data_IF_806827285967
#
_entry.id   IF_806827285967
#
_cell.length_a   1.000
_cell.length_b   1.000
_cell.length_c   1.000
_cell.angle_alpha   90.00
_cell.angle_beta   90.00
_cell.angle_gamma   90.00
#
_symmetry.space_group_name_H-M   'P 1'
#
loop_
_entity.id
_entity.type
_entity.pdbx_description
1 polymer ?
#
# COMPACT_ATOMS: atom_id res chain seq x y z
N UNK A 1 6.46 17.23 3.69
CA UNK A 1 5.98 16.07 2.65
C UNK A 1 4.98 15.42 3.14
N UNK A 2 3.82 15.07 2.27
CA UNK A 2 2.86 14.09 3.08
C UNK A 2 3.48 12.47 3.57
N UNK A 3 2.87 11.83 4.34
CA UNK A 3 3.71 10.59 4.64
C UNK A 3 2.94 9.73 3.09
N UNK A 4 4.07 8.66 2.78
CA UNK A 4 3.50 8.22 1.77
C UNK A 4 3.52 6.31 1.97
N UNK A 5 2.67 5.91 2.19
CA UNK A 5 3.00 4.54 2.19
C UNK A 5 2.26 3.57 1.31
N UNK A 6 3.15 2.53 0.97
CA UNK A 6 2.85 1.57 -0.27
C UNK A 6 2.53 0.42 -0.05
N UNK A 7 1.57 -0.29 -0.27
CA UNK A 7 0.76 -1.80 -0.38
C UNK A 7 1.86 -2.42 -1.16
N UNK A 8 1.67 -3.33 -0.51
CA UNK A 8 2.69 -4.82 -0.52
C UNK A 8 2.19 -6.14 -0.05
N UNK A 9 2.36 -6.95 -0.56
CA UNK A 9 1.88 -8.15 -0.65
C UNK A 9 1.69 -9.10 -1.92
N UNK A 10 1.83 -10.50 -1.81
CA UNK A 10 1.75 -11.49 -3.24
C UNK A 10 0.12 -11.19 -3.97
N UNK A 11 0.15 -11.60 -4.78
CA UNK A 11 -1.27 -11.71 -5.68
C UNK A 11 -2.48 -12.33 -4.75
N UNK A 12 -3.32 -12.20 -4.97
CA UNK A 12 -4.55 -12.17 -4.06
C UNK A 12 -4.70 -12.42 -3.00
N UNK A 13 -3.82 -11.64 -2.23
CA UNK A 13 -3.63 -11.66 -0.66
C UNK A 13 -4.88 -10.50 0.03
N UNK A 14 -5.95 -10.11 -1.14
CA UNK A 14 -6.81 -8.84 -0.79
C UNK A 14 -6.11 -7.35 -0.93
N UNK A 15 -4.84 -6.72 -1.22
CA UNK A 15 -4.64 -5.84 -1.15
C UNK A 15 -5.53 -4.95 -2.09
N UNK A 16 -5.73 -5.07 -3.27
CA UNK A 16 -7.24 -4.39 -3.95
C UNK A 16 -8.41 -3.58 -3.40
N UNK A 17 -8.50 -5.12 -3.00
CA UNK A 17 -9.66 -4.89 -1.80
C UNK A 17 -9.16 -3.78 -0.77
N UNK A 18 -8.35 -3.97 0.57
CA UNK A 18 -7.98 -3.01 0.81
C UNK A 18 -7.62 -0.97 0.58
N UNK A 19 -7.09 -1.54 -0.44
CA UNK A 19 -6.96 0.00 -1.17
C UNK A 19 -8.39 0.63 -1.46
N UNK A 20 -8.86 -0.30 -1.75
CA UNK A 20 -10.37 0.29 -2.57
C UNK A 20 -11.49 0.73 -1.27
N UNK A 21 -11.24 0.16 -0.10
CA UNK A 21 -11.98 0.60 1.44
C UNK A 21 -11.60 1.46 1.83
N UNK A 22 -9.59 1.63 1.65
CA UNK A 22 -9.01 2.70 2.25
C UNK A 22 -9.33 4.19 1.37
N UNK A 23 -9.77 3.86 -0.14
CA UNK A 23 -9.75 5.23 -1.22
C UNK A 23 -11.14 5.28 -1.31
N UNK A 24 -12.17 4.71 -0.59
CA UNK A 24 -13.32 4.91 -0.25
C UNK A 24 -13.80 6.51 0.62
N UNK A 25 -12.78 6.39 1.75
CA UNK A 25 -12.95 7.10 2.50
C UNK A 25 -12.97 8.50 2.79
N UNK A 26 -13.14 8.71 1.29
CA UNK A 26 -12.82 10.74 0.93
C UNK A 26 -11.75 10.58 0.22
N UNK A 27 -11.41 9.95 -1.06
CA UNK A 27 -10.46 10.80 -2.06
C UNK A 27 -10.75 12.26 -2.26
N UNK A 28 -10.57 12.74 -1.88
CA UNK A 28 -10.79 14.33 -2.17
C UNK A 28 -10.11 14.25 -3.72
N UNK A 29 -10.70 14.12 -4.62
CA UNK A 29 -10.29 14.06 -6.20
C UNK A 29 -9.63 15.54 -6.50
N UNK A 30 -8.25 15.77 -6.07
CA UNK A 30 -7.59 17.18 -6.71
C UNK A 30 -7.19 16.74 -7.73
N UNK A 31 -7.58 17.58 -9.09
CA UNK A 31 -7.32 17.07 -10.43
C UNK A 31 -5.55 17.37 -10.40
N UNK A 32 -4.76 16.48 -10.59
CA UNK A 32 -3.71 16.74 -10.72
C UNK A 32 -3.27 16.51 -12.36
N UNK A 33 -3.03 17.27 -13.41
CA UNK A 33 -3.28 16.94 -14.50
C UNK A 33 -2.58 15.66 -15.99
N UNK A 34 -1.29 15.32 -14.99
CA UNK A 34 -0.58 15.14 -15.79
C UNK A 34 0.32 13.44 -14.84
N UNK A 35 -0.70 11.91 -15.21
CA UNK A 35 -0.28 10.67 -14.41
C UNK A 35 -0.10 10.41 -15.65
N UNK A 36 0.75 9.70 -16.56
CA UNK A 36 1.39 8.29 -17.18
C UNK A 36 1.41 7.22 -16.40
N UNK A 37 0.86 5.95 -16.73
CA UNK A 37 0.89 4.93 -15.80
C UNK A 37 1.15 4.98 -14.92
N UNK A 38 0.73 5.83 -13.51
CA UNK A 38 1.05 5.75 -12.18
C UNK A 38 0.33 4.82 -11.45
N UNK A 39 1.21 4.36 -10.15
CA UNK A 39 0.45 3.27 -9.38
C UNK A 39 -0.75 4.17 -8.60
N UNK A 40 -1.66 3.23 -8.38
CA UNK A 40 -2.90 3.66 -7.87
C UNK A 40 -2.83 4.57 -6.30
N UNK A 41 -3.01 6.12 -6.12
CA UNK A 41 -2.63 6.64 -4.91
C UNK A 41 -4.05 6.89 -4.88
N UNK A 42 -4.34 7.02 -3.41
CA UNK A 42 -5.72 6.99 -2.74
C UNK A 42 -5.09 8.15 -1.59
N UNK A 43 -6.02 9.01 -1.08
CA UNK A 43 -5.86 9.85 -0.24
C UNK A 43 -6.58 9.63 1.12
N UNK A 44 -5.82 9.51 2.44
CA UNK A 44 -6.51 9.17 3.34
C UNK A 44 -6.91 10.29 4.55
N UNK A 45 -7.87 10.78 5.30
CA UNK A 45 -7.63 11.46 6.42
C UNK A 45 -7.12 10.73 7.66
N UNK A 46 -6.48 10.85 8.29
CA UNK A 46 -5.96 10.37 9.66
C UNK A 46 -7.45 10.82 10.58
N UNK A 47 -8.18 9.65 11.56
CA UNK A 47 -8.79 9.82 12.00
C UNK A 47 -8.17 10.23 13.29
N UNK A 48 -8.88 11.48 14.29
CA UNK A 48 -7.83 12.14 15.43
C UNK A 48 -9.15 12.44 16.30
N UNK A 49 -9.76 11.78 17.33
CA UNK A 49 -10.32 12.14 18.73
C UNK A 49 -10.30 13.81 18.86
N UNK A 50 -9.15 13.62 19.28
CA UNK A 50 -8.41 15.37 19.78
C UNK A 50 -9.22 16.37 18.84
N UNK A 51 -9.35 16.36 17.90
CA UNK A 51 -9.77 17.36 16.77
C UNK A 51 -11.19 17.34 16.82
N UNK A 52 -11.92 16.21 17.06
CA UNK A 52 -12.88 16.03 17.09
C UNK A 52 -13.71 16.90 18.49
N UNK A 53 -12.48 16.73 19.62
CA UNK A 53 -13.33 17.31 20.97
C UNK A 53 -12.43 18.69 20.49
N UNK A 54 -11.26 19.28 19.96
CA UNK A 54 -11.40 20.69 19.82
C UNK A 54 -12.29 21.56 18.84
N UNK A 55 -12.83 21.05 18.07
CA UNK A 55 -13.92 21.47 17.14
C UNK A 55 -15.40 22.08 17.98
N UNK A 56 -15.57 20.89 18.91
CA UNK A 56 -16.75 20.99 19.52
C UNK A 56 -16.50 22.55 20.67
N UNK A 57 -15.41 22.86 21.34
CA UNK A 57 -15.02 23.44 22.27
C UNK A 57 -14.75 25.27 21.03
N UNK A 58 -14.26 25.06 20.27
CA UNK A 58 -13.88 26.40 19.11
C UNK A 58 -14.73 26.45 18.02
N UNK A 59 -15.40 25.41 17.78
CA UNK A 59 -16.75 25.54 16.62
C UNK A 59 -15.98 26.25 15.81
N UNK A 60 -14.57 26.09 15.04
CA UNK A 60 -14.35 26.60 13.55
C UNK A 60 -14.76 26.91 12.81
N UNK A 61 -14.84 27.20 11.89
CA UNK A 61 -15.74 27.70 10.51
C UNK A 61 -15.13 26.01 9.24
N UNK A 62 -13.85 25.94 9.54
CA UNK A 62 -13.67 24.72 9.08
C UNK A 62 -12.95 23.83 9.74
N UNK A 63 -12.56 22.09 9.79
CA UNK A 63 -12.08 21.55 10.37
C UNK A 63 -11.09 21.35 9.30
N UNK A 64 -9.85 20.92 9.49
CA UNK A 64 -8.81 19.90 8.80
C UNK A 64 -7.86 19.10 9.30
N UNK A 65 -8.10 17.91 9.02
CA UNK A 65 -7.69 17.06 9.29
C UNK A 65 -6.56 16.37 8.51
N UNK A 66 -5.38 16.01 8.88
CA UNK A 66 -4.32 15.66 8.44
C UNK A 66 -4.45 14.64 7.65
N UNK A 67 -3.36 14.12 6.63
CA UNK A 67 -3.45 13.08 5.32
C UNK A 67 -2.05 12.37 5.23
N UNK A 68 -2.55 11.68 4.55
CA UNK A 68 -1.64 9.97 4.80
C UNK A 68 -2.47 9.32 2.90
N UNK A 69 -1.01 9.44 2.36
CA UNK A 69 -1.23 8.96 0.82
C UNK A 69 -0.85 7.34 1.17
N UNK A 70 -1.81 6.69 0.23
CA UNK A 70 -1.66 5.39 0.00
C UNK A 70 -1.35 5.08 -1.52
N UNK A 71 -0.83 4.00 -1.53
CA UNK A 71 -0.03 3.66 -2.88
C UNK A 71 -0.41 2.25 -2.98
N UNK A 72 -0.98 2.02 -3.70
CA UNK A 72 -1.20 0.67 -4.57
C UNK A 72 0.27 0.10 -5.31
N UNK A 73 0.90 -0.52 -4.68
CA UNK A 73 1.93 -1.29 -5.51
C UNK A 73 1.53 -2.60 -5.85
N UNK A 74 1.77 -2.77 -7.60
CA UNK A 74 0.86 -3.64 -7.87
C UNK A 74 2.36 -5.28 -7.52
N UNK A 75 1.29 -6.18 -7.58
CA UNK A 75 1.99 -7.70 -6.73
C UNK A 75 3.29 -8.25 -7.14
N UNK A 76 3.97 -8.41 -5.98
CA UNK A 76 5.09 -8.76 -5.83
C UNK A 76 5.46 -10.40 -6.50
N UNK A 77 5.96 -10.81 -7.20
CA UNK A 77 6.29 -12.21 -7.82
C UNK A 77 7.21 -12.41 -7.33
N UNK A 78 7.50 -13.65 -7.00
CA UNK A 78 9.18 -14.33 -7.01
C UNK A 78 9.78 -14.55 -7.38
N UNK A 79 11.31 -14.13 -7.58
CA UNK A 79 12.03 -13.40 -8.98
C UNK A 79 12.45 -11.83 -8.98
N UNK A 80 11.48 -11.43 -8.17
CA UNK A 80 11.95 -9.78 -8.39
C UNK A 80 12.86 -9.21 -8.97
N UNK A 81 13.57 -9.68 -7.48
CA UNK A 81 15.27 -9.30 -7.74
C UNK A 81 16.18 -9.56 -8.53
N UNK A 82 16.14 -10.58 -9.08
CA UNK A 82 16.86 -11.28 -10.70
C UNK A 82 16.59 -10.48 -11.91
N UNK A 83 16.10 -9.37 -11.90
CA UNK A 83 15.83 -8.53 -12.77
C UNK A 83 15.06 -8.54 -14.31
N UNK A 84 14.13 -9.58 -13.88
CA UNK A 84 13.06 -9.86 -15.57
C UNK A 84 12.13 -8.85 -15.02
N UNK A 85 12.36 -7.74 -15.76
CA UNK A 85 11.10 -6.54 -16.24
C UNK A 85 10.42 -5.73 -15.39
N UNK A 86 9.28 -7.17 -14.61
CA UNK A 86 8.01 -6.27 -13.65
C UNK A 86 9.01 -6.10 -12.50
N UNK A 87 10.01 -6.80 -12.27
CA UNK A 87 10.14 -6.69 -10.60
C UNK A 87 11.03 -5.58 -10.16
N UNK A 88 11.84 -5.10 -10.97
CA UNK A 88 12.54 -3.34 -10.72
C UNK A 88 11.64 -2.64 -10.84
N UNK A 89 10.42 -2.50 -11.61
CA UNK A 89 9.85 -1.35 -11.36
C UNK A 89 8.49 -1.66 -10.48
N UNK A 90 8.57 -2.67 -9.53
CA UNK A 90 7.35 -2.88 -8.76
C UNK A 90 8.68 -2.08 -7.22
N UNK A 91 10.01 -2.51 -7.44
CA UNK A 91 10.85 -2.04 -5.91
C UNK A 91 11.56 -0.66 -6.16
N UNK A 92 11.46 -0.58 -7.83
CA UNK A 92 11.50 1.31 -7.64
C UNK A 92 10.13 1.86 -7.13
N UNK A 93 9.04 1.48 -7.27
CA UNK A 93 7.88 2.20 -6.50
C UNK A 93 7.96 2.13 -4.88
N UNK A 94 8.33 1.05 -4.71
CA UNK A 94 8.94 0.89 -2.87
C UNK A 94 9.64 2.70 -2.79
N UNK A 95 10.45 2.15 -3.29
CA UNK A 95 12.14 3.38 -3.24
C UNK A 95 11.05 4.85 -2.80
N UNK A 96 9.79 5.29 -3.27
CA UNK A 96 9.31 6.50 -3.54
C UNK A 96 8.29 6.66 -2.49
N UNK A 97 7.91 5.31 -1.69
CA UNK A 97 7.14 5.66 -0.37
C UNK A 97 8.13 5.59 0.66
N UNK A 98 7.93 6.04 2.21
CA UNK A 98 8.34 6.30 2.98
C UNK A 98 8.02 4.99 4.23
N UNK A 99 7.09 4.26 4.36
CA UNK A 99 6.64 3.04 5.11
C UNK A 99 5.51 2.04 3.59
N UNK A 100 6.03 0.96 4.40
CA UNK A 100 5.59 0.08 3.47
C UNK A 100 4.01 -1.03 4.44
N UNK A 101 3.10 -1.01 3.62
CA UNK A 101 1.80 -1.56 4.47
C UNK A 101 2.00 -3.21 3.70
N UNK A 102 2.33 -4.30 4.88
CA UNK A 102 2.59 -5.17 4.04
C UNK A 102 1.27 -6.27 4.60
N UNK A 103 0.45 -6.66 3.33
CA UNK A 103 -0.74 -7.52 3.51
C UNK A 103 -0.25 -8.94 3.20
N UNK A 104 -0.87 -9.63 4.30
CA UNK A 104 -0.68 -11.14 4.25
C UNK A 104 -2.26 -11.76 4.40
N UNK A 105 -2.32 -13.08 3.37
CA UNK A 105 -2.94 -13.72 3.88
C UNK A 105 -3.33 -14.55 5.00
N UNK A 106 -4.29 -14.53 5.47
CA UNK A 106 -4.55 -15.26 6.82
C UNK A 106 -5.96 -16.36 6.39
N UNK A 107 -6.30 -16.59 5.21
CA UNK A 107 -7.53 -16.95 5.19
C UNK A 107 -7.11 -18.26 4.25
N UNK A 108 -8.15 -19.31 3.83
CA UNK A 108 -7.93 -20.21 3.42
C UNK A 108 -9.31 -19.97 2.52
N UNK A 109 -9.38 -20.36 1.36
CA UNK A 109 -10.37 -19.91 0.62
C UNK A 109 -10.09 -20.86 -1.09
N UNK A 110 -11.28 -22.20 -1.18
CA UNK A 110 -10.91 -23.01 -2.64
C UNK A 110 -10.68 -22.15 -3.64
N UNK A 111 -11.81 -21.14 -3.93
CA UNK A 111 -11.93 -20.10 -4.86
C UNK A 111 -10.47 -19.57 -5.31
N UNK A 112 -9.75 -19.35 -4.67
CA UNK A 112 -8.75 -18.21 -4.46
C UNK A 112 -7.51 -18.45 -4.71
N UNK A 113 -6.89 -19.13 -5.80
CA UNK A 113 -5.48 -19.48 -5.98
C UNK A 113 -4.60 -18.94 -5.17
N UNK A 114 -3.62 -19.36 -4.61
CA UNK A 114 -2.52 -18.95 -3.87
C UNK A 114 -1.53 -19.04 -5.44
N UNK A 115 -0.25 -18.41 -4.82
CA UNK A 115 0.79 -18.20 -5.81
C UNK A 115 1.75 -19.84 -5.57
N UNK A 116 1.98 -20.36 -4.18
CA UNK A 116 2.31 -21.57 -3.33
C UNK A 116 0.81 -22.49 -3.63
N UNK A 117 1.34 -23.68 -3.40
CA UNK A 117 0.49 -24.86 -3.16
C UNK A 117 -0.35 -24.25 -1.80
N UNK A 118 0.29 -24.11 -1.06
CA UNK A 118 -0.57 -24.02 0.58
C UNK A 118 -0.34 -22.09 0.71
N UNK A 119 -1.37 -21.95 1.49
CA UNK A 119 -1.22 -20.42 2.15
C UNK A 119 -0.43 -20.61 3.44
N UNK A 120 0.40 -19.51 3.33
CA UNK A 120 1.06 -19.57 4.62
C UNK A 120 1.73 -18.20 5.29
N UNK A 121 1.10 -17.69 5.95
CA UNK A 121 1.39 -16.01 5.74
C UNK A 121 3.18 -15.62 6.05
N UNK A 122 3.74 -16.89 7.03
CA UNK A 122 5.42 -16.49 7.54
C UNK A 122 5.93 -16.86 6.41
N UNK A 123 5.93 -17.44 5.30
CA UNK A 123 6.60 -17.96 4.10
C UNK A 123 6.35 -16.72 3.42
N UNK A 124 4.97 -16.25 3.11
CA UNK A 124 5.16 -15.18 2.31
C UNK A 124 5.77 -14.26 2.79
N UNK A 125 5.46 -13.72 3.96
CA UNK A 125 5.91 -12.63 4.28
C UNK A 125 8.18 -12.47 4.27
N UNK A 126 8.47 -13.91 4.71
CA UNK A 126 9.36 -14.02 4.55
C UNK A 126 10.41 -13.66 2.87
N UNK A 127 9.73 -14.19 1.82
CA UNK A 127 9.62 -14.21 0.18
C UNK A 127 9.33 -12.97 0.34
N UNK A 128 8.94 -12.09 0.80
CA UNK A 128 8.88 -10.82 0.48
C UNK A 128 10.49 -9.96 1.01
N UNK A 129 10.12 -10.42 2.38
CA UNK A 129 11.74 -9.40 3.67
C UNK A 129 12.71 -10.46 2.45
N UNK A 130 12.70 -11.02 2.08
CA UNK A 130 14.09 -11.38 1.28
C UNK A 130 14.63 -10.93 0.25
N UNK A 131 13.50 -10.69 -0.67
CA UNK A 131 13.80 -9.50 -2.10
C UNK A 131 13.95 -8.75 -1.61
N UNK A 132 13.36 -8.15 -0.72
CA UNK A 132 13.86 -6.58 -0.03
C UNK A 132 15.27 -6.42 0.33
N UNK A 133 15.33 -7.32 1.06
CA UNK A 133 16.92 -7.30 1.61
C UNK A 133 17.79 -7.89 0.54
N UNK A 134 17.55 -8.31 -0.55
CA UNK A 134 18.77 -8.56 -1.19
C UNK A 134 18.95 -7.80 -1.92
N UNK A 135 17.63 -6.54 -2.55
CA UNK A 135 18.00 -5.66 -3.41
C UNK A 135 18.99 -4.38 -2.55
N UNK A 136 18.69 -4.38 -0.92
CA UNK A 136 19.30 -3.41 -0.54
C UNK A 136 20.61 -4.06 -0.75
N UNK A 137 21.03 -5.37 -0.65
CA UNK A 137 22.77 -6.01 -0.41
C UNK A 137 23.08 -5.97 -2.38
N UNK A 138 22.65 -5.28 -3.39
CA UNK A 138 23.00 -5.31 -4.56
C UNK A 138 22.93 -4.11 -4.81
N UNK A 139 23.58 -2.98 -3.75
CA UNK A 139 23.52 -1.60 -3.95
C UNK A 139 24.88 -0.91 -4.83
#
# INVERSE_FOLDING_TARGET
MALKCGIVGLPNVGKSTLFNCLSKAKAQSANFPFCTIEPNVGIMSVPDDRLEALSAIVKPERVMPTTVEIVDIAGLVKGASKGEGLGNKFLGNIRETNAIIHVLRCFDDDNIIHVDVTVDPVRDKETIDMELQLKDLEA
#
